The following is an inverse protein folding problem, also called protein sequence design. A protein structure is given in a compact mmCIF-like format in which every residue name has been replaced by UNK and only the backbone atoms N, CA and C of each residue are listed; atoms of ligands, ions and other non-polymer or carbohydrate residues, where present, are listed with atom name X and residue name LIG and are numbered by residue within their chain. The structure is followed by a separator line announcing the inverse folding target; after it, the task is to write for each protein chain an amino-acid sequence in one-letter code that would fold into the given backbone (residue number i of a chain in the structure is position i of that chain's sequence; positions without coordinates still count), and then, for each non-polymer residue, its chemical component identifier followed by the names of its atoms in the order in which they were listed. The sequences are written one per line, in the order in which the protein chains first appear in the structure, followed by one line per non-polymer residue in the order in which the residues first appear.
data_IF_687812562073
#
_entry.id   IF_687812562073
#
_cell.length_a   1.000
_cell.length_b   1.000
_cell.length_c   1.000
_cell.angle_alpha   90.00
_cell.angle_beta   90.00
_cell.angle_gamma   90.00
#
_symmetry.space_group_name_H-M   'P 1'
#
loop_
_entity.id
_entity.type
_entity.pdbx_description
1 polymer ?
#
# COMPACT_ATOMS: atom_id res chain seq x y z
N UNK A 1 -7.64 -16.65 17.86
CA UNK A 1 -7.01 -15.11 18.18
C UNK A 1 -7.45 -13.92 16.95
N UNK A 2 -7.90 -14.48 15.51
CA UNK A 2 -8.20 -13.36 14.81
C UNK A 2 -8.98 -12.33 15.06
N UNK A 3 -10.52 -12.94 15.62
CA UNK A 3 -11.41 -12.20 15.48
C UNK A 3 -11.32 -10.90 16.15
N UNK A 4 -10.86 -10.97 17.31
CA UNK A 4 -10.23 -10.04 17.87
C UNK A 4 -9.32 -8.84 18.26
N UNK A 5 -8.36 -9.15 17.15
CA UNK A 5 -7.48 -8.19 16.87
C UNK A 5 -8.25 -7.85 14.89
N UNK A 6 -8.60 -8.14 14.35
CA UNK A 6 -9.74 -7.96 13.54
C UNK A 6 -10.89 -6.30 14.19
N UNK A 7 -11.83 -7.24 15.29
CA UNK A 7 -12.86 -5.98 15.88
C UNK A 7 -11.59 -4.95 16.28
N UNK A 8 -10.81 -5.34 16.87
CA UNK A 8 -9.47 -4.12 17.67
C UNK A 8 -9.38 -3.14 16.54
N UNK A 9 -8.58 -3.21 15.51
CA UNK A 9 -7.91 -2.38 14.26
C UNK A 9 -9.29 -1.97 13.75
N UNK A 10 -10.32 -2.54 13.81
CA UNK A 10 -11.79 -1.80 12.95
C UNK A 10 -12.26 -0.65 14.06
N UNK A 11 -11.98 -0.96 14.98
CA UNK A 11 -11.99 0.27 16.52
C UNK A 11 -11.49 1.43 16.14
N UNK A 12 -9.86 0.50 16.01
CA UNK A 12 -8.78 1.97 15.88
C UNK A 12 -9.35 2.64 14.74
N UNK A 13 -9.82 1.92 13.35
CA UNK A 13 -9.63 2.71 12.19
C UNK A 13 -10.88 3.62 12.11
N UNK A 14 -11.83 3.36 12.65
CA UNK A 14 -13.35 4.16 12.86
C UNK A 14 -12.70 5.22 13.84
N UNK A 15 -12.02 5.25 15.05
CA UNK A 15 -11.26 6.27 15.87
C UNK A 15 -10.78 6.84 14.87
N UNK A 16 -10.18 6.76 14.32
CA UNK A 16 -9.17 7.90 13.66
C UNK A 16 -9.35 8.50 12.59
N UNK A 17 -10.59 7.61 11.69
CA UNK A 17 -11.43 8.44 10.69
C UNK A 17 -12.53 9.42 11.44
N UNK A 18 -13.21 8.90 12.61
CA UNK A 18 -13.61 9.90 13.40
C UNK A 18 -13.43 10.93 13.47
N UNK A 19 -11.48 10.63 14.55
CA UNK A 19 -10.46 11.81 14.64
C UNK A 19 -10.54 12.90 13.50
N UNK A 20 -9.98 12.63 12.00
CA UNK A 20 -10.04 13.14 10.68
C UNK A 20 -10.82 13.96 10.91
N UNK A 21 -12.10 13.92 10.78
CA UNK A 21 -13.52 14.67 10.80
C UNK A 21 -13.33 15.55 11.85
N UNK A 22 -13.31 15.25 13.10
CA UNK A 22 -13.19 16.09 13.99
C UNK A 22 -12.06 17.31 13.82
N UNK A 23 -11.06 16.64 13.39
CA UNK A 23 -9.93 17.65 13.34
C UNK A 23 -10.26 19.00 12.00
N UNK A 24 -10.78 18.48 11.03
CA UNK A 24 -11.21 18.94 9.80
C UNK A 24 -12.50 20.04 10.05
N UNK A 25 -13.26 19.54 11.22
CA UNK A 25 -14.76 20.30 12.11
C UNK A 25 -14.06 21.74 12.30
N UNK A 26 -12.94 21.03 13.34
CA UNK A 26 -11.91 21.98 13.96
C UNK A 26 -11.11 23.01 13.09
N UNK A 27 -10.87 22.68 12.16
CA UNK A 27 -10.15 23.90 11.49
C UNK A 27 -11.06 24.79 10.88
N UNK A 28 -12.12 24.51 9.86
CA UNK A 28 -13.10 25.04 9.64
C UNK A 28 -13.81 26.06 10.38
N UNK A 29 -14.13 25.93 12.19
CA UNK A 29 -14.60 26.13 13.20
C UNK A 29 -13.32 27.49 13.25
N UNK A 30 -12.59 27.45 13.55
CA UNK A 30 -11.40 28.20 13.65
C UNK A 30 -11.25 29.31 12.90
N UNK A 31 -10.92 28.86 11.60
CA UNK A 31 -10.80 29.76 10.71
C UNK A 31 -12.04 30.72 10.52
N UNK A 32 -13.42 30.65 10.46
CA UNK A 32 -14.76 31.02 10.51
C UNK A 32 -14.33 31.94 11.87
N UNK A 33 -14.03 31.80 12.85
CA UNK A 33 -14.11 32.61 14.03
C UNK A 33 -13.05 33.86 13.55
N UNK A 34 -11.55 33.39 12.81
CA UNK A 34 -10.66 34.32 12.51
C UNK A 34 -10.85 35.42 11.74
N UNK A 35 -12.27 34.90 10.77
CA UNK A 35 -12.74 35.87 9.75
C UNK A 35 -13.88 37.12 10.70
N UNK A 36 -14.10 36.44 11.27
CA UNK A 36 -15.33 37.33 12.14
C UNK A 36 -14.82 38.37 13.12
N UNK A 37 -13.63 37.44 14.24
CA UNK A 37 -12.95 38.85 14.76
C UNK A 37 -11.88 39.48 14.14
N UNK A 38 -11.45 39.50 13.09
CA UNK A 38 -10.45 40.27 12.43
C UNK A 38 -9.15 40.34 13.01
N UNK A 39 -8.91 38.96 13.47
CA UNK A 39 -7.72 38.30 13.68
C UNK A 39 -7.18 37.96 12.41
N UNK A 40 -5.52 38.11 12.47
CA UNK A 40 -4.69 37.54 11.34
C UNK A 40 -5.19 36.50 10.60
N UNK A 41 -6.21 36.95 9.16
CA UNK A 41 -6.88 35.77 8.53
C UNK A 41 -5.96 35.14 8.03
N UNK A 42 -4.38 35.31 7.62
CA UNK A 42 -3.33 34.48 6.45
C UNK A 42 -2.99 33.49 7.78
N UNK A 43 -2.79 34.09 8.47
CA UNK A 43 -2.71 33.03 10.09
C UNK A 43 -3.37 31.71 10.23
N UNK A 44 -4.70 32.22 10.52
CA UNK A 44 -5.96 31.23 10.92
C UNK A 44 -5.78 30.06 9.76
N UNK A 45 -6.25 30.80 8.42
CA UNK A 45 -5.35 29.80 7.20
C UNK A 45 -4.59 28.94 7.44
N UNK A 46 -3.50 29.44 7.39
CA UNK A 46 -2.39 28.54 7.16
C UNK A 46 -2.27 27.40 8.56
N UNK A 47 -3.06 27.98 9.58
CA UNK A 47 -3.21 27.07 11.27
C UNK A 47 -4.05 25.85 10.88
N UNK A 48 -5.25 26.49 9.47
CA UNK A 48 -5.57 25.41 9.60
C UNK A 48 -5.71 24.27 8.46
N UNK A 49 -4.97 25.27 7.20
CA UNK A 49 -4.23 24.14 6.29
C UNK A 49 -3.45 22.77 7.10
N UNK A 50 -2.62 23.25 8.48
CA UNK A 50 -1.71 22.45 9.04
C UNK A 50 -2.84 21.60 10.13
N UNK A 51 -3.79 21.72 10.29
CA UNK A 51 -5.42 21.07 10.97
C UNK A 51 -5.52 19.99 10.05
N UNK A 52 -5.85 20.99 8.71
CA UNK A 52 -6.34 19.56 7.49
C UNK A 52 -5.02 18.30 6.72
N UNK A 53 -3.81 19.04 7.19
CA UNK A 53 -3.22 17.88 7.12
C UNK A 53 -2.60 16.73 7.64
N UNK A 54 -3.15 17.66 9.02
CA UNK A 54 -2.80 16.24 10.11
C UNK A 54 -4.00 15.50 9.86
N UNK A 55 -5.32 16.13 9.51
CA UNK A 55 -6.49 15.12 9.22
C UNK A 55 -6.49 14.01 8.13
N UNK A 56 -5.68 14.31 7.24
CA UNK A 56 -5.55 13.48 6.07
C UNK A 56 -4.76 12.54 6.82
N UNK A 57 -3.27 12.95 7.21
CA UNK A 57 -2.35 11.69 7.50
C UNK A 57 -2.89 10.70 8.64
N UNK A 58 -4.15 11.25 9.58
CA UNK A 58 -4.69 10.52 10.38
C UNK A 58 -5.81 9.26 9.79
N UNK A 59 -6.34 10.08 8.58
CA UNK A 59 -7.42 9.34 7.71
C UNK A 59 -6.58 8.74 6.89
N UNK A 60 -5.29 9.03 6.01
CA UNK A 60 -4.87 7.88 5.85
C UNK A 60 -4.51 6.80 5.81
N UNK A 61 -3.74 6.86 7.60
CA UNK A 61 -3.31 5.66 8.58
C UNK A 61 -4.54 4.81 9.10
N UNK A 62 -5.56 5.36 8.88
CA UNK A 62 -6.81 4.92 9.65
C UNK A 62 -7.10 3.68 8.39
N UNK A 63 -7.26 4.12 7.30
CA UNK A 63 -7.33 3.43 5.80
C UNK A 63 -6.73 2.48 5.82
N UNK A 64 -5.44 2.79 5.63
CA UNK A 64 -4.31 1.85 5.65
C UNK A 64 -4.56 0.60 6.86
N UNK A 65 -4.77 1.08 7.75
CA UNK A 65 -4.76 -0.25 9.07
C UNK A 65 -6.03 -0.82 8.74
N UNK A 66 -7.38 -0.24 8.33
CA UNK A 66 -8.38 -1.24 7.97
C UNK A 66 -8.26 -2.19 6.79
N UNK A 67 -7.54 -0.98 5.81
CA UNK A 67 -7.55 -2.37 4.66
C UNK A 67 -6.52 -3.64 5.00
N UNK A 68 -5.32 -3.08 5.96
CA UNK A 68 -3.84 -3.83 5.60
C UNK A 68 -4.43 -5.16 6.93
N UNK A 69 -5.47 -4.57 8.24
CA UNK A 69 -5.85 -5.38 9.54
C UNK A 69 -7.20 -6.17 9.49
N UNK A 70 -8.03 -5.63 8.55
CA UNK A 70 -9.11 -5.83 8.87
C UNK A 70 -10.02 -6.67 7.28
N UNK A 71 -9.53 -5.78 6.42
CA UNK A 71 -9.83 -6.59 4.63
C UNK A 71 -8.56 -7.83 4.37
N UNK A 72 -7.63 -7.27 5.04
CA UNK A 72 -6.50 -8.00 4.16
C UNK A 72 -7.02 -9.80 4.98
N UNK A 73 -6.72 -10.58 4.49
CA UNK A 73 -6.88 -11.92 4.62
C UNK A 73 -5.81 -12.47 5.04
N UNK A 74 -5.67 -12.87 6.33
CA UNK A 74 -4.21 -13.35 6.79
C UNK A 74 -3.28 -14.57 6.06
N UNK A 75 -3.99 -15.20 5.14
CA UNK A 75 -3.63 -16.76 5.18
C UNK A 75 -2.15 -16.96 4.28
N UNK A 76 -2.14 -16.37 3.42
CA UNK A 76 -0.54 -16.26 2.57
C UNK A 76 0.01 -14.65 2.38
N UNK A 77 0.65 -13.96 3.31
CA UNK A 77 1.14 -13.09 3.08
C UNK A 77 2.86 -13.32 2.38
N UNK A 78 2.53 -13.56 0.71
CA UNK A 78 4.11 -13.42 0.22
C UNK A 78 5.31 -12.20 1.01
N UNK A 79 6.98 -12.57 1.36
CA UNK A 79 7.07 -11.67 1.52
C UNK A 79 7.26 -10.51 1.21
N UNK A 80 6.78 -10.82 -0.76
CA UNK A 80 6.55 -8.83 -1.32
C UNK A 80 5.63 -8.17 -0.58
N UNK A 81 4.59 -8.72 -0.43
CA UNK A 81 3.41 -7.92 0.10
C UNK A 81 3.63 -7.66 1.25
N UNK A 82 4.13 -8.14 2.29
CA UNK A 82 4.85 -7.23 3.61
C UNK A 82 5.27 -5.86 3.04
N UNK A 83 6.70 -6.05 2.52
CA UNK A 83 7.12 -4.90 2.03
C UNK A 83 6.39 -3.78 1.12
N UNK A 84 5.32 -4.24 0.51
CA UNK A 84 4.46 -3.30 -0.34
C UNK A 84 3.88 -2.42 0.57
N UNK A 85 2.94 -3.29 1.86
CA UNK A 85 2.34 -2.38 2.55
C UNK A 85 3.36 -1.38 3.33
N UNK A 86 4.22 -2.04 3.89
CA UNK A 86 5.05 -1.53 4.74
C UNK A 86 5.70 0.34 3.53
N UNK A 87 6.15 -0.14 2.63
CA UNK A 87 6.30 0.79 1.36
C UNK A 87 4.86 1.68 1.51
N UNK A 88 3.40 1.43 1.48
CA UNK A 88 2.31 2.29 1.46
C UNK A 88 2.50 3.37 2.35
N UNK A 89 2.91 2.37 4.01
CA UNK A 89 2.79 2.99 5.40
C UNK A 89 3.63 4.43 4.97
N UNK A 90 5.54 3.53 4.93
CA UNK A 90 6.33 5.09 4.77
C UNK A 90 5.94 6.01 3.94
N UNK A 91 5.79 6.25 3.00
CA UNK A 91 5.15 6.73 1.78
C UNK A 91 4.23 7.90 2.28
N UNK A 92 2.50 7.30 3.34
CA UNK A 92 1.77 8.24 3.74
C UNK A 92 2.74 9.11 4.79
N UNK A 93 3.35 8.69 5.77
CA UNK A 93 4.26 9.70 6.63
C UNK A 93 5.05 10.42 5.94
N UNK A 94 6.12 9.69 4.73
CA UNK A 94 6.97 11.39 4.11
C UNK A 94 5.91 12.27 3.50
N UNK A 95 4.87 11.75 2.73
CA UNK A 95 3.97 12.81 2.24
C UNK A 95 3.55 13.89 3.46
N UNK A 96 2.84 13.63 4.45
CA UNK A 96 2.55 14.19 5.62
C UNK A 96 3.49 15.18 6.38
N UNK A 97 5.09 14.27 6.87
CA UNK A 97 5.68 15.39 6.74
C UNK A 97 6.13 16.51 6.01
N UNK A 98 6.39 15.94 4.35
CA UNK A 98 6.94 17.28 3.56
C UNK A 98 5.62 18.05 3.48
N UNK A 99 4.46 18.29 3.74
CA UNK A 99 3.70 19.07 3.69
C UNK A 99 3.23 19.69 5.01
N UNK A 100 3.66 18.93 6.37
CA UNK A 100 3.68 19.58 7.49
C UNK A 100 5.21 21.02 7.43
N UNK A 101 5.64 20.43 6.64
CA UNK A 101 7.38 21.23 6.58
C UNK A 101 7.11 22.58 6.06
N UNK A 102 6.30 21.99 4.94
CA UNK A 102 5.75 23.40 3.90
C UNK A 102 5.07 24.18 4.32
N UNK A 103 4.28 23.61 5.04
CA UNK A 103 3.12 24.49 6.37
C UNK A 103 3.72 25.88 6.96
N UNK A 104 4.67 25.12 7.71
CA UNK A 104 5.78 25.79 9.02
C UNK A 104 6.50 26.80 8.25
N UNK A 105 7.14 26.46 6.97
CA UNK A 105 8.16 27.55 6.13
C UNK A 105 7.25 28.36 5.74
N UNK A 106 5.87 28.35 5.59
CA UNK A 106 4.89 29.16 4.62
C UNK A 106 4.83 30.32 6.46
N UNK A 107 4.05 29.44 7.37
CA UNK A 107 3.90 30.45 8.30
C UNK A 107 5.34 31.65 9.16
N UNK A 108 6.47 30.36 9.27
CA UNK A 108 7.33 31.23 9.86
C UNK A 108 8.18 31.96 9.05
N UNK A 109 8.17 31.78 7.81
CA UNK A 109 8.89 32.98 7.04
C UNK A 109 8.26 33.97 6.68
N UNK A 110 7.47 34.24 7.63
CA UNK A 110 6.81 36.11 7.79
C UNK A 110 7.06 36.65 9.38
N UNK A 111 7.32 35.80 10.08
CA UNK A 111 7.75 36.48 11.38
C UNK A 111 9.10 37.16 11.77
N UNK A 112 9.67 35.52 11.69
CA UNK A 112 11.70 36.03 11.67
C UNK A 112 12.42 34.88 11.41
N UNK A 113 13.26 35.49 10.40
CA UNK A 113 14.22 35.05 9.70
C UNK A 113 15.25 33.54 10.52
N UNK A 114 15.17 33.43 11.78
CA UNK A 114 16.24 32.37 12.84
C UNK A 114 14.89 31.61 12.56
N UNK A 115 13.39 31.57 12.92
CA UNK A 115 12.85 30.63 13.16
C UNK A 115 12.58 29.32 12.41
N UNK A 116 13.01 29.67 10.38
CA UNK A 116 13.09 29.02 9.12
C UNK A 116 13.83 27.56 9.83
N UNK A 117 14.75 27.12 10.51
CA UNK A 117 15.72 26.83 11.13
C UNK A 117 14.86 25.45 10.99
N UNK A 118 14.05 25.66 11.97
CA UNK A 118 13.44 23.75 12.66
C UNK A 118 12.17 23.64 11.67
N UNK A 119 11.43 24.36 10.75
CA UNK A 119 10.46 23.83 9.22
C UNK A 119 11.41 23.08 8.58
N UNK A 120 12.72 24.41 8.45
CA UNK A 120 13.91 23.42 7.56
C UNK A 120 14.28 21.98 7.72
N UNK A 121 14.59 21.64 9.01
CA UNK A 121 15.17 20.75 9.33
C UNK A 121 14.19 19.39 9.54
N UNK A 122 12.69 19.74 9.61
CA UNK A 122 11.70 19.04 9.15
C UNK A 122 11.89 18.48 7.88
N UNK A 123 11.62 19.62 6.74
CA UNK A 123 12.10 19.45 5.18
C UNK A 123 13.03 18.58 5.10
N UNK A 124 13.98 18.53 6.15
CA UNK A 124 15.47 17.61 5.51
C UNK A 124 15.26 16.31 6.03
N UNK A 125 14.65 15.99 7.23
CA UNK A 125 14.31 14.75 7.93
C UNK A 125 12.92 13.85 6.49
N UNK A 126 11.94 14.97 6.01
CA UNK A 126 11.25 14.00 4.93
C UNK A 126 12.03 13.61 3.89
N UNK A 127 12.98 14.57 3.07
CA UNK A 127 14.28 13.97 2.45
C UNK A 127 14.52 12.86 2.40
N UNK A 128 15.30 13.03 3.54
CA UNK A 128 16.40 12.02 3.83
C UNK A 128 14.72 10.83 4.25
N UNK A 129 13.98 10.71 4.82
CA UNK A 129 13.36 9.63 5.08
C UNK A 129 12.78 8.73 3.77
N UNK A 130 12.40 9.67 2.69
CA UNK A 130 12.28 9.60 1.16
C UNK A 130 13.15 8.73 0.04
N UNK A 131 14.59 9.58 0.74
CA UNK A 131 15.98 8.67 0.46
C UNK A 131 16.08 7.20 1.02
N UNK A 132 16.09 7.20 2.26
CA UNK A 132 15.59 5.91 2.97
C UNK A 132 15.45 5.33 2.53
N UNK A 133 13.70 4.92 1.96
CA UNK A 133 12.94 4.75 1.52
C UNK A 133 13.05 4.21 -0.41
N UNK A 134 13.39 5.25 -0.66
CA UNK A 134 14.45 4.74 -2.14
C UNK A 134 15.24 3.80 -2.38
N UNK A 135 16.09 4.02 -1.31
CA UNK A 135 17.50 3.02 -0.75
C UNK A 135 17.00 1.68 -0.27
N UNK A 136 15.47 1.26 0.38
CA UNK A 136 14.93 0.04 1.19
C UNK A 136 14.34 -0.81 -0.24
N UNK A 137 13.66 0.20 -1.12
CA UNK A 137 13.15 -0.49 -1.90
C UNK A 137 14.14 -1.17 -3.02
N UNK A 138 15.11 -0.30 -3.37
CA UNK A 138 16.57 -1.00 -4.62
C UNK A 138 17.11 -1.91 -3.59
N UNK A 139 17.44 -2.16 -2.66
CA UNK A 139 17.64 -3.06 -2.10
C UNK A 139 16.76 -4.24 -2.06
N UNK A 140 15.72 -3.83 -1.79
CA UNK A 140 14.53 -5.26 -1.51
C UNK A 140 14.29 -5.49 -2.97
N UNK A 141 14.19 -5.12 -4.09
CA UNK A 141 14.05 -5.56 -5.40
C UNK A 141 15.41 -6.47 -6.02
N UNK A 142 16.76 -5.35 -5.42
CA UNK A 142 17.77 -6.63 -5.48
C UNK A 142 17.92 -8.19 -4.61
N UNK A 143 17.49 -8.05 -3.88
CA UNK A 143 17.32 -9.37 -3.04
C UNK A 143 15.67 -10.34 -3.49
N UNK A 144 14.92 -9.86 -4.45
CA UNK A 144 14.05 -10.65 -5.55
C UNK A 144 14.57 -11.39 -6.54
N UNK A 145 15.51 -10.40 -6.97
CA UNK A 145 15.88 -10.62 -8.59
C UNK A 145 16.97 -11.75 -8.28
N UNK A 146 17.38 -12.28 -7.07
CA UNK A 146 18.44 -12.81 -6.98
C UNK A 146 17.95 -14.05 -6.61
N UNK A 147 16.76 -14.47 -6.01
CA UNK A 147 15.93 -15.67 -6.37
C UNK A 147 15.49 -16.57 -7.89
N UNK A 148 15.81 -17.47 -8.51
CA UNK A 148 15.61 -17.70 -9.86
C UNK A 148 13.76 -18.39 -9.57
N UNK A 149 13.76 -18.20 -11.11
CA UNK A 149 11.84 -18.04 -10.64
C UNK A 149 11.99 -19.83 -10.42
N UNK A 150 11.30 -20.72 -9.69
CA UNK A 150 11.47 -21.58 -9.84
C UNK A 150 10.43 -22.49 -10.53
N UNK A 151 10.89 -23.37 -11.89
CA UNK A 151 10.21 -24.04 -12.42
C UNK A 151 9.09 -25.33 -11.89
N UNK A 152 7.90 -24.95 -11.18
CA UNK A 152 7.15 -25.86 -10.89
C UNK A 152 5.75 -25.05 -10.11
N UNK A 153 4.65 -25.57 -10.57
CA UNK A 153 3.89 -26.67 -11.26
C UNK A 153 2.93 -26.43 -12.37
N UNK A 154 2.71 -26.12 -13.89
CA UNK A 154 2.49 -25.58 -14.51
C UNK A 154 2.12 -27.20 -15.75
N UNK A 155 2.37 -28.19 -14.94
CA UNK A 155 2.01 -29.54 -15.59
C UNK A 155 1.29 -29.96 -15.12
N UNK A 156 -0.30 -30.34 -14.81
CA UNK A 156 -0.87 -31.04 -14.73
C UNK A 156 -2.57 -31.06 -15.26
N UNK A 157 -3.13 -29.54 -15.55
CA UNK A 157 -4.51 -29.30 -16.20
C UNK A 157 -4.64 -29.89 -17.04
N UNK A 158 -4.15 -30.49 -17.92
CA UNK A 158 -4.66 -30.33 -19.36
C UNK A 158 -4.79 -31.84 -19.44
N UNK A 159 -5.15 -32.79 -18.40
CA UNK A 159 -5.39 -34.29 -18.31
C UNK A 159 -6.85 -34.74 -18.27
N UNK A 160 -8.02 -34.10 -17.81
CA UNK A 160 -9.06 -34.63 -17.36
C UNK A 160 -10.49 -33.77 -18.14
N UNK A 161 -10.39 -33.62 -19.68
CA UNK A 161 -11.52 -33.88 -20.01
C UNK A 161 -11.93 -34.84 -21.28
N UNK A 162 -12.43 -35.73 -20.80
CA UNK A 162 -12.78 -36.70 -21.48
C UNK A 162 -14.42 -37.26 -21.31
N UNK A 163 -15.54 -36.53 -22.73
CA UNK A 163 -16.65 -37.10 -22.60
C UNK A 163 -17.04 -38.31 -22.81
N UNK A 164 -17.77 -39.26 -22.03
CA UNK A 164 -17.91 -40.42 -22.30
C UNK A 164 -19.21 -40.57 -23.85
N UNK A 165 -18.75 -41.01 -24.60
CA UNK A 165 -19.48 -41.34 -26.24
C UNK A 165 -19.90 -43.12 -26.20
N UNK A 166 -21.34 -43.20 -26.13
CA UNK A 166 -22.02 -44.27 -25.68
C UNK A 166 -21.87 -45.01 -27.12
N UNK A 167 -21.63 -46.26 -27.30
CA UNK A 167 -20.99 -47.24 -28.23
C UNK A 167 -22.11 -47.72 -29.24
N UNK A 168 -21.21 -48.57 -29.96
CA UNK A 168 -21.89 -49.62 -30.90
C UNK A 168 -20.84 -50.57 -31.48
N UNK A 169 -21.32 -51.66 -31.74
CA UNK A 169 -20.25 -52.97 -31.28
C UNK A 169 -19.13 -53.51 -32.33
N UNK A 170 -18.28 -54.54 -31.70
CA UNK A 170 -17.48 -55.04 -32.32
C UNK A 170 -17.31 -55.75 -33.52
N UNK A 171 -16.81 -55.97 -34.34
CA UNK A 171 -16.38 -56.86 -35.30
C UNK A 171 -15.07 -57.72 -35.29
N UNK A 172 -14.59 -58.69 -34.96
CA UNK A 172 -13.78 -59.77 -34.89
C UNK A 172 -13.39 -59.94 -36.48
N UNK A 173 -11.75 -59.84 -36.45
CA UNK A 173 -11.12 -60.69 -37.84
C UNK A 173 -9.39 -60.61 -37.76
N UNK A 174 -8.95 -61.27 -36.61
CA UNK A 174 -7.81 -62.31 -36.87
C UNK A 174 -6.84 -62.15 -38.67
N UNK A 175 -5.61 -61.43 -38.28
CA UNK A 175 -4.54 -62.08 -38.68
C UNK A 175 -3.26 -61.58 -39.03
N UNK A 176 -2.17 -61.66 -38.21
CA UNK A 176 -0.45 -61.60 -38.51
C UNK A 176 -0.46 -62.80 -39.25
N UNK A 177 0.94 -63.07 -39.97
CA UNK A 177 1.69 -62.23 -40.05
C UNK A 177 2.53 -62.03 -42.09
N UNK A 178 3.16 -61.42 -42.16
CA UNK A 178 4.67 -61.38 -42.41
C UNK A 178 5.66 -60.37 -42.98
N UNK A 179 7.05 -60.15 -42.81
CA UNK A 179 8.33 -60.08 -43.00
C UNK A 179 8.73 -60.62 -44.42
N UNK A 180 9.90 -59.96 -45.09
CA UNK A 180 10.83 -59.78 -44.74
C UNK A 180 10.72 -58.55 -45.60
N UNK A 181 12.58 -56.81 -46.14
CA UNK A 181 13.63 -57.08 -45.77
C UNK A 181 14.03 -56.35 -45.37
N UNK A 182 15.37 -55.66 -45.43
CA UNK A 182 17.00 -55.85 -45.99
C UNK A 182 17.00 -55.64 -47.30
N UNK A 183 17.88 -54.76 -47.90
CA UNK A 183 19.39 -54.02 -47.56
C UNK A 183 19.59 -53.23 -47.54
N UNK A 184 20.86 -52.38 -47.93
CA UNK A 184 21.50 -51.07 -47.09
C UNK A 184 21.92 -49.85 -48.39
N UNK A 185 22.34 -48.92 -48.44
CA UNK A 185 23.68 -47.95 -48.40
C UNK A 185 23.53 -46.38 -47.62
#
# INVERSE_FOLDING_TARGET
MTLFSRLLYTIISVALLGASIVLIGVAVWRTSQGFWTGEGALDTMLDAIGLVIIAVAVADVGKFLFEEEVVADREMRRPAEARGSLTKFMSIMIVALSLESLVLIAKTSRETMGDIVYPGLLMLLAVLALVGLGLFQKLSQNATAAVPPDRGEDENDEAEERPLAIGKPSTHSRRRPAAPAADPA
#
